data_IF_997269089400
#
_entry.id   IF_997269089400
#
_cell.length_a   1.000
_cell.length_b   1.000
_cell.length_c   1.000
_cell.angle_alpha   90.00
_cell.angle_beta   90.00
_cell.angle_gamma   90.00
#
_symmetry.space_group_name_H-M   'P 1'
#
loop_
_entity.id
_entity.type
_entity.pdbx_description
1 polymer ?
#
# COMPACT_ATOMS: atom_id res chain seq x y z
N UNK A 1 2.89 1.66 29.73
CA UNK A 1 3.76 0.64 30.94
C UNK A 1 4.36 1.95 32.40
N UNK A 2 5.59 2.11 31.83
CA UNK A 2 5.66 3.24 33.02
C UNK A 2 5.43 3.94 34.02
N UNK A 3 4.18 5.24 32.69
CA UNK A 3 3.76 6.30 33.41
C UNK A 3 2.33 5.52 34.18
N UNK A 4 1.72 4.39 34.06
CA UNK A 4 0.57 3.64 34.75
C UNK A 4 1.10 3.03 35.88
N UNK A 5 2.18 3.01 36.00
CA UNK A 5 3.09 2.24 37.08
C UNK A 5 3.14 3.42 38.10
N UNK A 6 3.82 4.38 37.70
CA UNK A 6 4.03 5.96 38.36
C UNK A 6 2.36 6.65 38.45
N UNK A 7 1.28 6.50 38.20
CA UNK A 7 0.24 6.84 38.64
C UNK A 7 -0.40 6.10 39.42
N UNK A 8 -0.16 4.49 39.72
CA UNK A 8 -0.51 3.94 40.44
C UNK A 8 0.36 3.90 42.05
N UNK A 9 1.28 5.01 41.82
CA UNK A 9 2.42 5.12 42.84
C UNK A 9 3.00 4.04 43.29
N UNK A 10 3.28 2.90 41.95
CA UNK A 10 4.46 1.79 42.32
C UNK A 10 5.99 2.57 42.19
N UNK A 11 5.70 3.14 40.81
CA UNK A 11 7.36 4.22 40.68
C UNK A 11 7.28 5.07 41.80
N UNK A 12 7.86 5.71 42.50
CA UNK A 12 7.82 6.40 43.52
C UNK A 12 8.96 7.99 43.16
N UNK A 13 8.05 8.76 42.29
CA UNK A 13 8.42 10.05 42.01
C UNK A 13 7.63 11.30 42.63
N UNK A 14 8.43 12.45 42.41
CA UNK A 14 8.02 14.23 42.78
C UNK A 14 6.52 14.69 42.24
N UNK A 15 5.70 14.48 42.97
CA UNK A 15 4.45 14.40 42.89
C UNK A 15 3.29 13.22 42.85
N UNK A 16 3.77 12.17 43.55
CA UNK A 16 3.06 10.70 43.47
C UNK A 16 2.75 10.64 44.80
N UNK A 17 3.54 10.87 45.93
CA UNK A 17 3.35 10.24 47.42
C UNK A 17 2.11 10.31 47.66
N UNK A 18 1.50 9.03 48.36
CA UNK A 18 0.42 8.92 49.03
C UNK A 18 -0.88 7.92 47.96
N UNK A 19 -1.72 7.91 48.05
CA UNK A 19 -3.08 7.06 47.42
C UNK A 19 -3.53 7.92 46.57
N UNK A 20 -3.24 7.48 44.98
CA UNK A 20 -3.50 7.69 44.16
C UNK A 20 -5.58 8.48 44.24
N UNK A 21 -5.13 9.85 43.44
CA UNK A 21 -6.95 10.21 43.55
C UNK A 21 -7.29 9.71 42.35
N UNK A 22 -8.90 9.73 42.26
CA UNK A 22 -9.51 9.76 40.86
C UNK A 22 -8.89 9.72 39.74
N UNK A 23 -8.37 11.01 39.75
CA UNK A 23 -7.85 11.42 38.50
C UNK A 23 -6.46 10.25 37.54
N UNK A 24 -5.70 10.12 38.69
CA UNK A 24 -4.91 9.14 38.56
C UNK A 24 -5.24 8.03 38.55
N UNK A 25 -5.59 7.37 39.31
CA UNK A 25 -6.40 6.11 38.63
C UNK A 25 -7.31 6.09 37.25
N UNK A 26 -7.61 6.87 36.77
CA UNK A 26 -8.49 7.10 35.21
C UNK A 26 -7.05 6.64 34.52
N UNK A 27 -6.11 8.12 34.28
CA UNK A 27 -4.82 7.83 34.02
C UNK A 27 -4.08 6.69 33.86
N UNK A 28 -3.78 6.23 34.89
CA UNK A 28 -3.24 5.35 35.13
C UNK A 28 -3.69 3.86 34.46
N UNK A 29 -5.04 4.01 34.62
CA UNK A 29 -6.11 2.68 33.87
C UNK A 29 -5.95 2.48 32.65
N UNK A 30 -6.29 4.31 31.66
CA UNK A 30 -6.25 4.36 30.14
C UNK A 30 -4.92 3.59 29.68
N UNK A 31 -3.72 4.28 30.59
CA UNK A 31 -2.27 3.95 30.11
C UNK A 31 -1.82 2.70 30.17
N UNK A 32 -2.61 2.02 30.90
CA UNK A 32 -1.97 0.35 31.38
C UNK A 32 -2.99 -0.37 30.32
N UNK A 33 -3.86 0.23 30.03
CA UNK A 33 -4.92 -0.90 28.56
C UNK A 33 -4.37 -0.32 27.45
N UNK A 34 -4.32 1.10 27.18
CA UNK A 34 -3.15 1.51 25.87
C UNK A 34 -2.14 0.62 25.69
N UNK A 35 -1.30 0.18 26.53
CA UNK A 35 0.11 -0.28 26.59
C UNK A 35 -0.28 -1.46 26.54
N UNK A 36 -1.69 -2.74 26.85
CA UNK A 36 -1.67 -4.16 26.45
C UNK A 36 -1.82 -3.99 25.10
N UNK A 37 -2.97 -2.83 24.46
CA UNK A 37 -3.48 -2.98 23.12
C UNK A 37 -2.02 -3.03 22.41
N UNK A 38 -0.80 -2.03 22.11
CA UNK A 38 -0.30 -1.85 21.84
C UNK A 38 0.95 -3.23 21.65
N UNK A 39 1.14 -3.95 23.05
CA UNK A 39 1.84 -4.73 23.70
C UNK A 39 1.46 -6.32 22.73
N UNK A 40 0.08 -6.62 22.67
CA UNK A 40 -0.59 -7.50 22.31
C UNK A 40 -0.45 -7.37 20.08
N UNK A 41 -0.40 -6.25 19.78
CA UNK A 41 0.08 -5.87 18.46
C UNK A 41 1.40 -6.24 18.06
N UNK A 42 2.67 -5.89 19.24
CA UNK A 42 4.24 -5.81 18.91
C UNK A 42 3.63 -7.40 19.01
N UNK A 43 3.69 -8.36 20.48
CA UNK A 43 3.75 -9.71 20.24
C UNK A 43 3.10 -10.54 19.29
N UNK A 44 2.09 -10.37 19.17
CA UNK A 44 1.10 -10.49 17.72
C UNK A 44 1.31 -10.41 16.31
N UNK A 45 2.43 -9.62 16.24
CA UNK A 45 2.46 -8.69 14.97
C UNK A 45 1.29 -8.41 14.39
N UNK A 46 0.57 -7.84 14.86
CA UNK A 46 -0.84 -7.31 13.84
C UNK A 46 -0.84 -5.94 13.88
N UNK A 47 -1.00 -5.54 12.69
CA UNK A 47 -1.76 -3.63 12.83
C UNK A 47 -3.12 -3.71 13.33
N UNK A 48 -2.70 -2.51 14.19
CA UNK A 48 -3.39 -2.51 15.58
C UNK A 48 -4.74 -0.76 14.65
N UNK A 49 -5.98 -1.78 14.43
CA UNK A 49 -6.68 -0.60 13.86
C UNK A 49 -6.82 1.37 14.49
N UNK A 50 -6.51 1.34 15.89
CA UNK A 50 -6.41 2.89 16.20
C UNK A 50 -5.17 3.47 15.68
N UNK A 51 -3.94 2.73 15.50
CA UNK A 51 -3.00 2.50 15.23
C UNK A 51 -2.71 2.91 13.30
N UNK A 52 -3.72 2.33 12.67
CA UNK A 52 -3.67 2.45 11.49
C UNK A 52 -3.08 3.47 10.81
N UNK A 53 -1.83 3.08 10.20
CA UNK A 53 -0.88 4.18 9.19
C UNK A 53 -0.20 4.95 10.40
N UNK A 54 0.12 5.25 11.38
CA UNK A 54 0.54 5.49 12.44
C UNK A 54 1.89 4.74 12.64
N UNK A 55 2.09 3.04 12.61
CA UNK A 55 2.31 2.04 13.27
C UNK A 55 3.47 1.48 11.38
N UNK A 56 4.81 1.62 11.91
CA UNK A 56 5.34 0.57 10.46
C UNK A 56 4.46 -0.75 10.45
N UNK A 57 4.18 -0.86 9.24
CA UNK A 57 3.71 -1.91 8.46
C UNK A 57 4.02 -3.09 9.42
N UNK A 58 3.41 -3.82 9.64
CA UNK A 58 3.82 -5.84 10.02
C UNK A 58 5.09 -6.35 9.08
N UNK A 59 4.79 -6.15 7.82
CA UNK A 59 5.98 -6.75 6.84
C UNK A 59 7.62 -6.09 6.91
N UNK A 60 7.03 -4.95 7.25
CA UNK A 60 8.95 -4.53 7.72
C UNK A 60 9.22 -5.27 9.09
N UNK A 61 8.84 -5.97 9.88
CA UNK A 61 8.49 -6.35 11.65
C UNK A 61 10.22 -6.99 11.05
N UNK A 62 11.04 -7.08 11.71
CA UNK A 62 12.13 -8.26 11.72
C UNK A 62 11.97 -9.61 11.52
N UNK A 63 10.60 -9.89 11.78
CA UNK A 63 10.15 -11.46 12.25
C UNK A 63 10.01 -11.72 10.83
N UNK A 64 9.08 -10.65 10.17
CA UNK A 64 8.87 -11.26 8.12
C UNK A 64 9.72 -10.53 7.29
N UNK A 65 11.11 -9.66 7.84
CA UNK A 65 11.83 -9.15 6.98
C UNK A 65 13.14 -10.32 7.05
N UNK A 66 12.91 -11.55 7.33
CA UNK A 66 13.57 -13.33 6.04
C UNK A 66 13.09 -13.49 5.05
N UNK A 67 11.58 -13.15 5.04
CA UNK A 67 10.86 -13.45 3.62
C UNK A 67 12.13 -13.09 2.95
N UNK A 68 12.26 -13.55 1.36
CA UNK A 68 12.82 -13.42 0.16
C UNK A 68 11.69 -12.71 -0.08
N UNK A 69 11.91 -11.22 -0.31
CA UNK A 69 10.75 -10.75 -1.26
C UNK A 69 11.95 -10.81 -2.90
N UNK A 70 10.52 -11.57 -3.52
CA UNK A 70 10.65 -12.40 -5.26
C UNK A 70 10.98 -11.15 -5.70
N UNK A 71 10.91 -10.19 -5.97
CA UNK A 71 10.71 -8.99 -6.45
C UNK A 71 11.63 -7.52 -5.74
N UNK A 72 12.35 -6.63 -6.63
CA UNK A 72 13.09 -6.00 -5.71
C UNK A 72 12.44 -4.72 -5.55
N UNK A 73 12.71 -4.08 -4.49
CA UNK A 73 12.09 -3.35 -3.49
C UNK A 73 11.43 -3.62 -2.47
N UNK A 74 10.36 -2.40 -2.08
CA UNK A 74 9.69 -2.89 -0.08
C UNK A 74 8.98 -4.21 -0.28
N UNK A 75 8.81 -5.29 0.73
CA UNK A 75 7.74 -6.13 0.42
C UNK A 75 6.62 -5.92 -0.06
N UNK A 76 5.43 -6.86 -0.42
CA UNK A 76 3.70 -6.44 -0.51
C UNK A 76 2.81 -6.33 0.96
N UNK A 77 2.19 -6.24 1.08
CA UNK A 77 1.16 -6.42 2.32
C UNK A 77 0.65 -7.72 1.95
N UNK A 78 0.35 -8.54 2.82
CA UNK A 78 -0.45 -9.88 2.92
C UNK A 78 -0.10 -11.15 2.02
N UNK A 79 1.09 -11.21 1.71
CA UNK A 79 1.94 -11.92 1.44
C UNK A 79 1.26 -12.06 -0.11
N UNK A 80 1.12 -11.22 -0.62
CA UNK A 80 0.85 -10.48 -2.29
C UNK A 80 2.39 -10.69 -3.13
N UNK A 81 2.16 -11.25 -4.35
CA UNK A 81 3.36 -11.07 -5.05
C UNK A 81 3.32 -9.82 -6.06
N UNK A 82 3.87 -8.92 -5.27
CA UNK A 82 3.86 -7.82 -5.85
C UNK A 82 5.15 -6.74 -6.53
N UNK A 83 5.52 -6.31 -7.75
CA UNK A 83 6.40 -5.46 -8.59
C UNK A 83 6.73 -4.34 -7.83
N UNK A 84 7.19 -3.51 -8.30
CA UNK A 84 7.79 -2.26 -8.12
C UNK A 84 8.01 -1.28 -9.00
N UNK A 85 8.49 -2.21 -10.09
CA UNK A 85 8.71 -1.60 -11.44
C UNK A 85 7.65 -2.00 -12.32
N UNK A 86 7.25 -1.12 -12.96
CA UNK A 86 6.27 -1.00 -14.21
C UNK A 86 6.18 -1.93 -15.31
N UNK A 87 7.58 -1.60 -15.67
CA UNK A 87 7.74 -2.79 -16.85
C UNK A 87 7.97 -4.16 -16.89
N UNK A 88 8.76 -4.22 -15.81
CA UNK A 88 8.47 -5.70 -15.19
C UNK A 88 7.21 -6.13 -14.79
N UNK A 89 6.40 -5.53 -14.35
CA UNK A 89 4.77 -6.03 -13.98
C UNK A 89 3.94 -6.40 -15.05
N UNK A 90 4.38 -5.15 -16.25
CA UNK A 90 3.79 -4.77 -17.12
C UNK A 90 4.33 -6.38 -18.36
N UNK A 91 5.42 -6.85 -18.29
CA UNK A 91 5.52 -8.23 -18.95
C UNK A 91 5.18 -9.24 -18.49
N UNK A 92 5.04 -9.18 -17.10
CA UNK A 92 4.69 -10.38 -16.29
C UNK A 92 2.97 -10.50 -16.75
N UNK A 93 1.88 -9.35 -16.44
CA UNK A 93 0.69 -9.49 -17.00
C UNK A 93 0.69 -9.87 -18.54
N UNK A 94 1.30 -9.56 -19.08
CA UNK A 94 1.55 -9.90 -20.50
C UNK A 94 1.37 -11.89 -20.33
N UNK A 95 2.68 -11.95 -20.07
CA UNK A 95 2.37 -13.33 -19.64
C UNK A 95 2.02 -14.44 -19.26
N UNK A 96 1.13 -13.83 -18.30
CA UNK A 96 0.30 -14.23 -17.37
C UNK A 96 -0.96 -13.97 -17.93
N UNK A 97 -1.04 -13.73 -19.16
CA UNK A 97 -2.72 -13.08 -19.59
C UNK A 97 -3.79 -12.55 -18.79
N UNK A 98 -2.80 -11.75 -17.16
CA UNK A 98 -3.85 -10.94 -16.71
C UNK A 98 -4.32 -8.97 -16.94
N UNK A 99 -4.62 -8.79 -16.23
CA UNK A 99 -4.79 -7.13 -16.36
C UNK A 99 -3.65 -6.70 -14.85
N UNK A 100 -3.53 -5.66 -15.15
CA UNK A 100 -2.37 -4.79 -14.32
C UNK A 100 -3.49 -4.10 -12.88
N UNK A 101 -3.10 -4.73 -11.94
CA UNK A 101 -3.50 -3.43 -10.65
C UNK A 101 -2.31 -2.60 -10.29
N UNK A 102 -2.16 -1.11 -10.84
CA UNK A 102 -1.30 -0.55 -10.18
C UNK A 102 -2.05 0.53 -8.88
N UNK A 103 -0.90 0.45 -7.64
CA UNK A 103 -1.18 0.82 -6.81
C UNK A 103 -0.33 2.58 -6.50
N UNK A 104 -0.38 3.37 -6.70
CA UNK A 104 0.52 4.35 -6.36
C UNK A 104 0.44 4.63 -4.65
N UNK A 105 1.43 4.77 -3.77
CA UNK A 105 1.43 4.25 -2.70
C UNK A 105 2.65 5.10 -2.27
N UNK A 106 2.84 5.04 -1.03
CA UNK A 106 4.30 5.56 -0.27
C UNK A 106 4.68 5.27 1.19
N UNK A 107 5.65 5.11 1.22
CA UNK A 107 6.49 4.87 2.74
C UNK A 107 5.50 5.70 3.79
N UNK A 108 5.55 6.93 3.47
CA UNK A 108 4.40 7.68 4.32
C UNK A 108 3.05 8.12 4.41
N UNK A 109 2.59 7.19 3.48
CA UNK A 109 1.24 7.55 3.03
C UNK A 109 0.39 6.45 4.24
N UNK A 110 -0.39 7.54 5.39
CA UNK A 110 -1.20 6.64 6.29
C UNK A 110 -2.45 6.24 5.30
N UNK A 111 -3.00 6.81 4.72
CA UNK A 111 -4.31 6.46 4.12
C UNK A 111 -4.02 4.67 3.20
N UNK A 112 -3.04 5.04 3.06
CA UNK A 112 -2.18 3.60 1.55
C UNK A 112 -2.92 2.71 3.22
N UNK A 113 -1.60 2.32 3.83
CA UNK A 113 -1.74 1.74 4.84
C UNK A 113 -3.10 1.30 5.84
N UNK A 114 -3.95 2.43 6.13
CA UNK A 114 -5.24 2.32 6.67
C UNK A 114 -6.22 1.01 5.02
N UNK A 115 -5.70 1.24 3.89
CA UNK A 115 -6.45 0.52 2.66
C UNK A 115 -6.23 -0.76 2.93
N UNK A 116 -4.49 -0.96 2.74
CA UNK A 116 -3.68 -2.13 3.19
C UNK A 116 -4.25 -3.03 4.56
N UNK A 117 -4.41 -2.40 5.45
CA UNK A 117 -4.87 -3.12 6.69
C UNK A 117 -6.61 -3.32 7.15
N UNK A 118 -7.17 -2.75 6.22
CA UNK A 118 -8.36 -2.62 6.29
C UNK A 118 -9.28 -2.77 5.64
N UNK A 119 -9.17 -3.06 4.38
CA UNK A 119 -9.89 -3.53 2.91
C UNK A 119 -9.27 -4.29 2.24
N UNK A 120 -7.87 -4.50 1.40
CA UNK A 120 -7.16 -5.39 1.29
C UNK A 120 -7.46 -7.24 2.07
N UNK A 121 -7.15 -6.58 2.69
CA UNK A 121 -7.08 -8.44 3.44
C UNK A 121 -8.93 -8.90 3.64
N UNK A 122 -9.60 -8.02 2.65
CA UNK A 122 -11.69 -9.06 3.17
C UNK A 122 -11.13 -10.16 2.35
N UNK A 123 -11.42 -10.96 2.44
CA UNK A 123 -12.49 -11.92 1.38
C UNK A 123 -13.09 -11.26 0.14
N UNK A 124 -12.42 -12.66 -0.77
CA UNK A 124 -12.66 -11.26 -2.04
C UNK A 124 -11.63 -10.56 -2.97
N UNK A 125 -11.60 -9.11 -2.09
CA UNK A 125 -9.91 -8.23 -2.47
C UNK A 125 -9.16 -9.00 -2.56
N UNK A 126 -8.36 -9.70 -1.28
CA UNK A 126 -7.67 -10.17 -1.53
C UNK A 126 -7.23 -11.27 -2.52
N UNK A 127 -8.35 -12.21 -2.41
CA UNK A 127 -8.38 -13.18 -3.55
C UNK A 127 -8.34 -12.91 -5.13
N UNK A 128 -9.16 -11.18 -5.48
CA UNK A 128 -8.99 -10.69 -7.12
C UNK A 128 -7.69 -10.25 -7.26
N UNK A 129 -6.69 -9.77 -5.77
CA UNK A 129 -5.50 -9.25 -6.28
C UNK A 129 -4.39 -10.38 -6.18
N UNK A 130 -4.71 -11.41 -5.31
CA UNK A 130 -3.56 -12.32 -5.33
C UNK A 130 -3.96 -13.51 -7.05
N UNK A 131 -5.36 -13.78 -7.59
CA UNK A 131 -5.44 -14.41 -8.19
C UNK A 131 -5.60 -14.02 -9.92
N UNK A 132 -6.21 -12.52 -9.72
CA UNK A 132 -6.49 -11.94 -11.09
C UNK A 132 -6.19 -10.91 -11.67
N UNK A 133 -5.04 -10.51 -10.61
CA UNK A 133 -4.26 -8.57 -11.20
C UNK A 133 -2.70 -9.72 -11.13
N UNK A 134 -2.13 -9.05 -12.02
CA UNK A 134 -0.14 -8.81 -11.90
C UNK A 134 -0.36 -7.26 -10.92
N UNK A 135 -0.17 -7.20 -9.39
CA UNK A 135 -0.34 -6.38 -8.72
C UNK A 135 1.44 -5.43 -9.34
N UNK A 136 1.35 -4.16 -9.12
CA UNK A 136 2.22 -3.33 -9.34
C UNK A 136 2.27 -2.52 -8.21
N UNK A 137 3.24 -1.98 -7.14
CA UNK A 137 3.09 -1.23 -6.10
C UNK A 137 4.27 -0.10 -6.49
N UNK A 138 3.73 1.01 -6.80
CA UNK A 138 4.80 2.47 -7.07
C UNK A 138 4.99 3.02 -5.75
N UNK A 139 6.06 3.40 -5.42
CA UNK A 139 5.99 4.08 -4.16
C UNK A 139 6.69 5.54 -4.75
N UNK A 140 6.07 6.37 -4.13
CA UNK A 140 6.10 7.73 -5.19
C UNK A 140 7.04 8.63 -4.30
N UNK A 141 7.39 7.84 -2.97
CA UNK A 141 8.20 8.65 -2.20
C UNK A 141 9.65 7.99 -1.78
N UNK A 142 10.03 7.35 -2.91
CA UNK A 142 10.71 6.13 -2.82
C UNK A 142 11.93 6.80 -2.88
N UNK A 143 13.22 6.76 -2.01
CA UNK A 143 14.66 7.28 -1.81
C UNK A 143 15.51 6.77 -3.07
N UNK A 144 15.30 5.79 -3.35
CA UNK A 144 16.44 4.65 -3.97
C UNK A 144 16.65 5.72 -5.06
N UNK A 145 18.37 6.01 -5.64
CA UNK A 145 18.39 6.55 -6.79
C UNK A 145 18.36 5.51 -8.39
N UNK A 146 17.52 6.15 -9.06
CA UNK A 146 17.63 6.05 -10.31
C UNK A 146 18.98 5.29 -10.90
N UNK A 147 20.32 6.21 -10.52
CA UNK A 147 21.82 5.78 -11.52
C UNK A 147 22.26 5.92 -10.14
N UNK A 148 22.87 5.00 -9.07
CA UNK A 148 23.31 5.09 -8.34
C UNK A 148 25.04 4.91 -8.38
N UNK A 149 25.78 4.04 -9.63
CA UNK A 149 26.56 4.55 -9.94
C UNK A 149 27.12 6.45 -10.27
N UNK A 150 26.25 6.61 -10.60
CA UNK A 150 26.26 8.36 -10.92
C UNK A 150 25.49 9.00 -10.83
N UNK A 151 25.91 10.42 -10.02
CA UNK A 151 25.30 10.96 -9.28
C UNK A 151 24.58 12.10 -10.12
N UNK A 152 25.49 12.65 -11.18
CA UNK A 152 24.87 13.43 -11.80
C UNK A 152 23.92 12.68 -13.33
N UNK A 153 23.77 11.32 -13.27
CA UNK A 153 22.52 11.44 -13.79
C UNK A 153 21.20 11.69 -13.55
N UNK A 154 20.18 11.68 -14.71
CA UNK A 154 18.39 12.20 -14.15
C UNK A 154 18.13 11.89 -15.49
N UNK A 155 16.81 11.50 -15.38
CA UNK A 155 15.89 11.13 -16.21
C UNK A 155 15.26 12.89 -16.19
N UNK A 156 14.82 13.58 -16.92
CA UNK A 156 13.69 14.25 -17.19
C UNK A 156 12.05 14.35 -17.09
N UNK A 157 11.30 14.98 -16.50
CA UNK A 157 10.16 14.97 -16.82
C UNK A 157 9.72 16.04 -18.05
N UNK A 158 9.18 14.72 -18.96
CA UNK A 158 8.66 14.80 -20.48
C UNK A 158 7.64 16.69 -20.19
N UNK A 159 6.78 16.42 -19.01
CA UNK A 159 5.98 17.76 -19.28
C UNK A 159 6.32 19.04 -18.58
N UNK A 160 7.02 18.66 -17.51
CA UNK A 160 7.79 20.16 -16.77
C UNK A 160 8.97 19.91 -17.06
N UNK A 161 10.08 19.44 -17.30
CA UNK A 161 11.62 19.48 -16.98
C UNK A 161 11.81 19.30 -16.07
N UNK A 162 11.57 18.82 -15.13
CA UNK A 162 12.11 18.36 -13.78
C UNK A 162 13.07 17.38 -13.74
N UNK A 163 14.31 17.65 -13.07
CA UNK A 163 14.82 16.54 -12.95
C UNK A 163 14.43 15.44 -11.77
N UNK A 164 14.05 13.65 -12.85
CA UNK A 164 13.62 13.09 -11.66
C UNK A 164 15.02 12.04 -11.56
N UNK A 165 15.25 12.12 -10.01
CA UNK A 165 16.66 11.40 -9.27
C UNK A 165 16.49 10.00 -8.73
N UNK A 166 14.93 10.25 -7.91
CA UNK A 166 15.17 8.66 -7.65
C UNK A 166 13.93 8.04 -7.82
N UNK A 167 13.29 6.45 -7.88
CA UNK A 167 12.49 6.12 -8.11
C UNK A 167 11.16 6.20 -7.99
N UNK A 168 11.08 7.20 -6.49
CA UNK A 168 9.61 8.10 -6.36
C UNK A 168 9.28 9.19 -7.52
N UNK A 169 10.42 9.94 -7.34
CA UNK A 169 10.63 11.26 -8.53
C UNK A 169 10.25 10.55 -9.60
N UNK A 170 10.78 9.08 -9.95
CA UNK A 170 10.36 8.61 -11.56
C UNK A 170 8.51 8.12 -11.02
N UNK A 171 7.92 7.69 -10.07
CA UNK A 171 6.91 7.00 -10.34
C UNK A 171 5.57 8.51 -9.98
N UNK A 172 6.07 8.89 -8.72
CA UNK A 172 4.98 10.90 -9.04
C UNK A 172 4.94 11.32 -10.29
N UNK A 173 6.23 11.44 -10.98
CA UNK A 173 6.59 12.03 -12.39
C UNK A 173 5.30 11.04 -13.52
N UNK A 174 5.43 10.02 -13.39
CA UNK A 174 4.35 9.10 -13.96
C UNK A 174 2.48 9.24 -13.35
N UNK A 175 2.59 9.46 -12.03
CA UNK A 175 1.25 9.34 -11.97
C UNK A 175 0.75 10.77 -12.29
N UNK A 176 1.24 12.33 -12.23
CA UNK A 176 0.57 13.36 -12.73
C UNK A 176 0.76 13.33 -14.16
N UNK A 177 1.41 12.65 -14.98
CA UNK A 177 1.81 12.83 -16.61
C UNK A 177 0.56 12.09 -16.79
N UNK A 178 0.17 10.88 -16.80
CA UNK A 178 -0.55 10.29 -16.92
C UNK A 178 -2.07 10.27 -16.52
N UNK A 179 -2.06 10.55 -15.62
CA UNK A 179 -3.74 10.86 -14.77
C UNK A 179 -3.93 11.73 -13.91
N UNK A 180 -2.58 12.73 -14.31
CA UNK A 180 -3.14 14.62 -13.69
C UNK A 180 -3.83 14.71 -12.23
N UNK A 181 -2.80 13.31 -11.09
CA UNK A 181 -3.24 12.97 -9.89
C UNK A 181 -1.86 12.68 -9.33
N UNK A 182 -1.98 13.76 -8.09
CA UNK A 182 -0.68 13.79 -7.15
C UNK A 182 -0.87 12.66 -6.07
N UNK A 183 -1.96 12.93 -5.26
CA UNK A 183 -2.46 12.13 -3.90
C UNK A 183 -2.23 10.65 -4.43
N UNK A 184 -1.78 10.03 -3.00
CA UNK A 184 -2.30 8.49 -2.51
C UNK A 184 -3.01 8.33 -1.54
N UNK A 185 -3.53 6.80 -0.97
CA UNK A 185 -3.38 5.74 -2.23
C UNK A 185 -4.12 6.08 -3.50
N UNK A 186 -3.54 5.85 -4.80
CA UNK A 186 -4.08 5.66 -5.82
C UNK A 186 -4.44 4.76 -6.86
N UNK A 187 -5.34 4.28 -7.19
CA UNK A 187 -5.47 2.54 -8.04
C UNK A 187 -5.95 2.73 -9.16
N UNK A 188 -5.04 2.08 -10.24
CA UNK A 188 -5.64 1.97 -11.49
C UNK A 188 -5.46 0.64 -11.35
N UNK A 189 -7.19 -0.03 -12.74
CA UNK A 189 -6.60 -0.88 -13.29
C UNK A 189 -6.68 -1.00 -14.65
N UNK A 190 -5.53 -1.49 -15.61
CA UNK A 190 -5.07 -1.37 -16.73
C UNK A 190 -4.73 -3.01 -17.31
N UNK A 191 -5.24 -2.94 -18.72
CA UNK A 191 -4.90 -4.25 -19.54
C UNK A 191 -3.41 -4.21 -19.60
N UNK A 192 -3.07 -5.38 -19.66
CA UNK A 192 -1.74 -5.75 -19.97
C UNK A 192 -1.11 -5.21 -21.73
N UNK A 193 -1.84 -4.46 -22.26
CA UNK A 193 -0.85 -3.81 -22.94
C UNK A 193 -0.52 -2.23 -22.45
N UNK A 194 -0.33 -2.16 -20.96
CA UNK A 194 0.30 -0.92 -20.70
C UNK A 194 -0.56 0.36 -20.64
N UNK A 195 -1.20 0.80 -21.62
CA UNK A 195 -2.40 1.93 -22.11
C UNK A 195 -3.68 1.93 -21.59
N UNK A 196 -4.57 0.90 -21.80
CA UNK A 196 -5.87 0.67 -21.88
C UNK A 196 -6.50 0.79 -20.20
N UNK A 197 -6.98 1.94 -19.79
CA UNK A 197 -7.58 1.66 -18.45
C UNK A 197 -9.20 0.72 -18.67
N UNK A 198 -9.84 0.23 -17.63
CA UNK A 198 -10.21 -0.92 -17.54
C UNK A 198 -11.70 -0.30 -16.93
N UNK A 199 -11.45 0.41 -16.39
CA UNK A 199 -12.48 1.32 -15.44
C UNK A 199 -11.87 2.61 -15.00
N UNK A 200 -12.80 3.50 -14.50
CA UNK A 200 -12.37 5.11 -13.99
C UNK A 200 -11.49 4.60 -12.31
N UNK A 201 -10.21 5.24 -12.46
CA UNK A 201 -9.70 4.70 -11.26
C UNK A 201 -10.31 5.43 -9.77
N UNK A 202 -9.31 4.53 -8.61
CA UNK A 202 -10.29 5.54 -7.86
C UNK A 202 -9.27 5.08 -6.46
N UNK A 203 -9.66 6.85 -5.31
CA UNK A 203 -8.67 6.47 -4.18
C UNK A 203 -8.99 6.36 -2.59
N UNK A 204 -8.68 6.87 -2.11
CA UNK A 204 -8.98 6.54 -0.54
C UNK A 204 -10.37 6.77 -0.29
N UNK A 205 -10.81 8.40 -0.77
CA UNK A 205 -12.32 9.04 -0.70
C UNK A 205 -13.40 8.14 -1.15
N UNK A 206 -12.75 7.55 -2.37
CA UNK A 206 -14.21 6.48 -3.25
C UNK A 206 -13.79 4.81 -3.26
N UNK A 207 -13.17 4.70 -2.44
CA UNK A 207 -12.18 3.31 -2.22
C UNK A 207 -12.64 2.77 -1.17
N UNK A 208 -12.81 3.57 -0.18
CA UNK A 208 -12.26 3.30 1.34
C UNK A 208 -13.27 2.04 1.85
N UNK A 209 -14.55 2.16 1.24
CA UNK A 209 -15.70 1.04 1.57
C UNK A 209 -15.72 -0.24 1.14
N UNK A 210 -15.20 -1.55 1.65
CA UNK A 210 -14.84 -2.50 0.62
C UNK A 210 -15.98 -2.96 -0.34
N UNK A 211 -17.02 -3.02 -0.40
CA UNK A 211 -18.39 -3.40 -1.04
C UNK A 211 -17.65 -2.31 -2.64
N UNK A 212 -17.50 -1.13 -2.39
CA UNK A 212 -16.99 -0.19 -3.72
C UNK A 212 -16.08 -1.04 -4.39
N UNK A 213 -15.01 -0.92 -3.49
CA UNK A 213 -13.46 -1.62 -4.15
C UNK A 213 -13.89 -2.33 -4.49
N UNK A 214 -14.25 -3.51 -3.89
CA UNK A 214 -15.01 -4.83 -4.61
C UNK A 214 -15.49 -4.91 -6.23
N UNK A 215 -16.36 -3.79 -6.00
CA UNK A 215 -17.07 -3.75 -7.78
C UNK A 215 -15.90 -3.19 -8.25
N UNK A 216 -15.01 -2.33 -7.78
CA UNK A 216 -13.87 -1.62 -8.68
C UNK A 216 -13.03 -2.81 -9.11
N UNK A 217 -13.28 -3.58 -8.59
CA UNK A 217 -12.16 -4.99 -9.22
C UNK A 217 -12.74 -5.80 -10.10
N UNK A 218 -14.09 -6.29 -9.35
CA UNK A 218 -14.88 -6.82 -10.40
C UNK A 218 -15.09 -6.12 -11.73
N UNK A 219 -15.27 -5.17 -11.99
CA UNK A 219 -15.81 -4.44 -12.88
C UNK A 219 -14.54 -4.22 -13.81
N UNK A 220 -13.49 -4.11 -13.40
CA UNK A 220 -12.01 -4.01 -14.28
C UNK A 220 -11.73 -5.26 -14.75
N UNK A 221 -11.73 -6.36 -14.36
CA UNK A 221 -11.86 -7.70 -14.37
C UNK A 221 -12.81 -8.07 -15.53
N UNK A 222 -13.73 -7.91 -15.42
CA UNK A 222 -14.55 -8.10 -16.37
C UNK A 222 -14.47 -7.08 -17.69
N UNK A 223 -14.12 -5.76 -17.38
CA UNK A 223 -13.81 -5.33 -18.64
C UNK A 223 -12.59 -6.18 -19.74
N UNK A 224 -11.42 -6.46 -18.85
CA UNK A 224 -10.17 -7.08 -19.14
C UNK A 224 -11.24 -8.21 -20.03
N UNK A 225 -11.81 -9.41 -19.51
CA UNK A 225 -11.91 -10.54 -20.04
C UNK A 225 -13.45 -9.99 -20.97
N UNK A 226 -14.30 -9.36 -21.82
CA UNK A 226 -14.69 -8.41 -22.98
C UNK A 226 -13.46 -8.40 -23.94
N UNK A 227 -12.91 -7.34 -23.60
CA UNK A 227 -11.42 -6.89 -24.63
C UNK A 227 -11.11 -8.13 -24.99
N UNK A 228 -10.68 -8.84 -24.11
CA UNK A 228 -9.98 -10.14 -24.88
C UNK A 228 -10.83 -10.59 -25.70
N UNK A 229 -12.19 -11.13 -25.31
CA UNK A 229 -12.73 -11.78 -26.26
C UNK A 229 -12.83 -11.43 -27.34
N UNK A 230 -13.35 -10.04 -27.65
CA UNK A 230 -13.49 -9.27 -28.71
C UNK A 230 -12.48 -9.47 -29.44
N UNK A 231 -11.36 -9.28 -29.19
CA UNK A 231 -9.65 -9.45 -30.05
C UNK A 231 -9.93 -10.63 -30.49
N UNK A 232 -10.06 -11.43 -29.94
CA UNK A 232 -9.97 -13.53 -30.27
C UNK A 232 -11.53 -13.25 -31.65
N UNK A 233 -12.31 -12.89 -31.13
CA UNK A 233 -13.13 -12.70 -32.81
C UNK A 233 -12.72 -11.66 -33.68
N UNK A 234 -12.25 -10.68 -33.67
CA UNK A 234 -11.39 -10.06 -34.73
C UNK A 234 -10.50 -10.92 -35.51
N UNK A 235 -9.66 -11.31 -34.86
CA UNK A 235 -8.57 -12.46 -35.53
C UNK A 235 -9.85 -13.72 -35.80
N UNK A 236 -10.65 -14.37 -35.98
CA UNK A 236 -11.25 -15.22 -36.34
C UNK A 236 -11.91 -15.01 -37.43
N UNK A 237 -12.69 -13.50 -37.71
CA UNK A 237 -13.54 -12.85 -38.41
C UNK A 237 -12.34 -12.41 -39.90
N UNK A 238 -11.10 -12.56 -39.87
CA UNK A 238 -10.41 -11.78 -40.60
C UNK A 238 -9.68 -12.62 -41.58
N UNK A 239 -10.24 -14.21 -41.56
CA UNK A 239 -9.64 -15.40 -42.00
C UNK A 239 -11.05 -15.62 -43.30
#
# INVERSE_FOLDING_TARGET
LVLALYQFGIIPWKGNKGRPGPGRLALGTASLAFAFYVGSGLVNYQSLSLLSGLAPPVHYSYKYGGEQHKHDGPGCPHDLDCYHDFDEALAEAKRQNKPLFVDFTGHGCVNCRKMEENVWPLPGIIDHLRNNYVVVSLYVDEKVRLFPENPFAYLLDPKTGEKLRTVGSKWSAFQVNNFDVSAQPYYVLMHNDGKTLLNKPTDYQNGHDPAVYKSFLDCGLDAFLRLKDGKEQEMIGAN
#
